data_IF_847532679239
#
_entry.id   IF_847532679239
#
_cell.length_a   1.000
_cell.length_b   1.000
_cell.length_c   1.000
_cell.angle_alpha   90.00
_cell.angle_beta   90.00
_cell.angle_gamma   90.00
#
_symmetry.space_group_name_H-M   'P 1'
#
loop_
_entity.id
_entity.type
_entity.pdbx_description
1 polymer ?
#
# COMPACT_ATOMS: atom_id res chain seq x y z
N UNK A 1 96.65 22.65 -16.96
CA UNK A 1 95.18 22.18 -16.69
C UNK A 1 95.47 21.05 -15.98
N UNK A 2 95.14 20.41 -15.05
CA UNK A 2 95.87 18.67 -14.62
C UNK A 2 95.02 18.13 -15.48
N UNK A 3 95.43 17.25 -15.93
CA UNK A 3 95.21 15.89 -16.87
C UNK A 3 94.26 15.12 -15.96
N UNK A 4 93.86 15.03 -15.09
CA UNK A 4 92.76 14.37 -14.57
C UNK A 4 91.80 15.02 -13.87
N UNK A 5 91.32 16.50 -14.43
CA UNK A 5 90.16 17.03 -14.74
C UNK A 5 89.58 16.65 -15.76
N UNK A 6 90.88 17.09 -16.70
CA UNK A 6 90.78 17.33 -18.36
C UNK A 6 89.81 15.37 -18.42
N UNK A 7 90.41 14.45 -18.09
CA UNK A 7 89.62 13.03 -18.33
C UNK A 7 88.04 12.78 -17.34
N UNK A 8 88.31 13.64 -16.63
CA UNK A 8 86.90 13.34 -16.10
C UNK A 8 86.00 14.66 -16.41
N UNK A 9 86.29 15.61 -17.32
CA UNK A 9 85.51 16.12 -17.96
C UNK A 9 85.06 15.72 -19.12
N UNK A 10 85.57 14.75 -20.47
CA UNK A 10 85.49 14.08 -20.96
C UNK A 10 84.59 12.58 -20.88
N UNK A 11 84.97 12.13 -19.61
CA UNK A 11 83.88 10.77 -18.96
C UNK A 11 82.14 11.58 -19.24
N UNK A 12 82.36 12.63 -17.64
CA UNK A 12 81.49 13.32 -17.92
C UNK A 12 80.25 14.05 -19.09
N UNK A 13 81.38 14.21 -20.27
CA UNK A 13 80.33 15.26 -21.16
C UNK A 13 79.93 13.58 -21.83
N UNK A 14 80.67 12.34 -22.02
CA UNK A 14 80.34 10.93 -22.54
C UNK A 14 79.18 10.87 -22.05
N UNK A 15 78.91 10.59 -20.67
CA UNK A 15 77.85 10.18 -20.02
C UNK A 15 76.54 11.18 -19.82
N UNK A 16 76.43 12.20 -19.86
CA UNK A 16 75.74 13.11 -20.07
C UNK A 16 75.05 13.23 -21.64
N UNK A 17 75.90 12.57 -22.62
CA UNK A 17 75.16 12.51 -24.09
C UNK A 17 74.46 11.48 -24.39
N UNK A 18 75.33 10.41 -23.38
CA UNK A 18 74.80 9.07 -23.60
C UNK A 18 72.96 9.09 -22.75
N UNK A 19 72.85 9.30 -21.52
CA UNK A 19 72.05 9.79 -20.91
C UNK A 19 70.77 10.88 -21.77
N UNK A 20 71.18 11.70 -22.15
CA UNK A 20 70.01 12.39 -23.24
C UNK A 20 69.75 11.54 -24.43
N UNK A 21 70.54 10.86 -24.89
CA UNK A 21 70.16 9.93 -26.33
C UNK A 21 69.15 8.88 -25.72
N UNK A 22 69.13 8.18 -24.41
CA UNK A 22 68.41 7.24 -23.68
C UNK A 22 67.08 7.87 -23.82
N UNK A 23 67.13 9.26 -22.77
CA UNK A 23 65.85 10.19 -22.29
C UNK A 23 65.17 10.49 -24.02
N UNK A 24 65.72 10.74 -25.08
CA UNK A 24 64.81 11.25 -25.90
C UNK A 24 64.25 10.18 -27.30
N UNK A 25 64.37 8.96 -26.69
CA UNK A 25 64.08 7.65 -27.14
C UNK A 25 62.55 7.02 -26.25
N UNK A 26 62.29 7.68 -25.19
CA UNK A 26 61.44 7.90 -24.28
C UNK A 26 60.61 8.40 -24.93
N UNK A 27 59.36 7.44 -25.36
CA UNK A 27 58.11 7.67 -26.42
C UNK A 27 57.18 8.04 -25.19
N UNK A 28 57.09 9.52 -25.69
CA UNK A 28 55.92 9.77 -24.31
C UNK A 28 54.56 9.93 -24.96
N UNK A 29 53.72 8.20 -25.06
CA UNK A 29 53.04 7.85 -25.21
C UNK A 29 52.27 8.26 -24.39
N UNK A 30 51.18 9.33 -24.63
CA UNK A 30 49.95 9.74 -23.71
C UNK A 30 49.57 8.41 -23.51
N UNK A 31 49.06 7.97 -21.72
CA UNK A 31 48.69 7.10 -21.46
C UNK A 31 47.15 6.76 -22.46
N UNK A 32 46.90 5.61 -23.07
CA UNK A 32 45.68 5.36 -23.62
C UNK A 32 44.43 6.04 -22.91
N UNK A 33 44.32 6.97 -23.79
CA UNK A 33 42.65 7.60 -23.39
C UNK A 33 41.62 6.51 -22.71
N UNK A 34 41.47 6.32 -21.32
CA UNK A 34 40.77 5.10 -21.16
C UNK A 34 39.34 5.54 -21.73
N UNK A 35 38.77 4.40 -22.46
CA UNK A 35 37.75 4.68 -23.41
C UNK A 35 36.25 5.10 -22.88
N UNK A 36 36.09 5.98 -23.33
CA UNK A 36 35.32 7.24 -23.28
C UNK A 36 33.96 6.38 -22.55
N UNK A 37 33.57 5.83 -21.54
CA UNK A 37 32.63 4.68 -21.41
C UNK A 37 31.47 5.37 -22.17
N UNK A 38 30.79 4.42 -23.08
CA UNK A 38 29.70 4.80 -24.00
C UNK A 38 28.35 5.43 -22.79
N UNK A 39 28.16 6.60 -23.25
CA UNK A 39 27.02 6.93 -22.50
C UNK A 39 25.86 6.37 -22.65
N UNK A 40 25.44 5.33 -22.62
CA UNK A 40 24.44 4.49 -22.53
C UNK A 40 23.66 5.49 -22.32
N UNK A 41 22.30 5.58 -23.32
CA UNK A 41 20.80 6.71 -22.88
C UNK A 41 20.53 6.39 -21.80
N UNK A 42 20.24 7.43 -21.13
CA UNK A 42 19.77 7.61 -19.84
C UNK A 42 18.46 8.49 -19.79
N UNK A 43 17.42 7.98 -18.52
CA UNK A 43 16.10 8.76 -18.80
C UNK A 43 15.78 9.28 -17.28
N UNK A 44 15.29 10.30 -16.98
CA UNK A 44 14.95 10.77 -15.71
C UNK A 44 13.71 9.88 -15.28
N UNK A 45 13.99 9.50 -14.35
CA UNK A 45 12.39 8.49 -13.49
C UNK A 45 11.89 9.36 -12.30
N UNK A 46 10.84 9.63 -11.64
CA UNK A 46 10.45 9.87 -10.31
C UNK A 46 10.56 8.82 -9.54
N UNK A 47 10.97 9.46 -8.65
CA UNK A 47 11.32 8.22 -7.16
C UNK A 47 11.18 9.01 -5.99
N UNK A 48 10.66 7.81 -5.10
CA UNK A 48 10.40 8.57 -3.64
C UNK A 48 12.05 9.25 -3.25
N UNK A 49 11.95 10.17 -2.75
CA UNK A 49 13.54 11.07 -2.09
C UNK A 49 13.35 10.55 -0.51
N UNK A 50 12.22 9.81 0.26
CA UNK A 50 12.54 9.13 1.60
C UNK A 50 11.22 8.48 1.82
N UNK A 51 11.08 7.86 3.15
CA UNK A 51 10.16 6.97 2.68
C UNK A 51 8.69 7.13 2.88
N UNK A 52 7.91 6.93 2.04
CA UNK A 52 5.90 7.48 2.40
C UNK A 52 5.56 5.91 2.69
N UNK A 53 4.86 6.20 4.09
CA UNK A 53 4.44 4.95 4.31
C UNK A 53 2.50 5.01 3.76
N UNK A 54 1.92 3.95 3.69
CA UNK A 54 0.82 3.43 3.56
C UNK A 54 -0.09 4.81 4.10
N UNK A 55 -1.34 5.40 3.05
CA UNK A 55 -2.40 6.43 3.58
C UNK A 55 -1.42 8.05 3.67
N UNK A 56 -0.18 7.99 3.75
CA UNK A 56 0.39 9.35 3.22
C UNK A 56 0.26 9.96 2.35
N UNK A 57 0.19 11.40 2.43
CA UNK A 57 -0.06 12.25 0.99
C UNK A 57 0.96 12.28 1.05
N UNK A 58 1.24 11.91 -0.10
CA UNK A 58 2.69 12.54 -1.29
C UNK A 58 2.70 13.94 -1.40
N UNK A 59 3.93 14.58 -0.57
CA UNK A 59 4.51 15.92 -1.11
C UNK A 59 5.21 16.05 -2.27
N UNK A 60 5.47 17.19 -2.76
CA UNK A 60 6.62 17.43 -4.10
C UNK A 60 8.11 17.44 -3.40
N UNK A 61 7.90 17.65 -2.01
CA UNK A 61 9.32 17.30 -1.08
C UNK A 61 9.90 15.68 -1.46
N UNK A 62 8.80 15.12 -0.97
CA UNK A 62 9.37 13.82 -0.79
C UNK A 62 9.60 12.84 -2.23
N UNK A 63 9.35 13.85 -3.40
CA UNK A 63 10.02 12.97 -4.42
C UNK A 63 11.16 13.89 -5.41
N UNK A 64 11.88 13.09 -6.41
CA UNK A 64 13.02 13.70 -6.95
C UNK A 64 13.28 13.06 -7.89
N UNK A 65 13.60 13.50 -9.31
CA UNK A 65 14.51 12.89 -10.28
C UNK A 65 15.75 12.35 -10.28
N UNK A 66 15.27 10.91 -10.74
CA UNK A 66 16.60 10.41 -11.05
C UNK A 66 17.58 9.45 -12.37
N UNK A 67 18.35 9.93 -12.15
CA UNK A 67 19.14 9.44 -14.08
C UNK A 67 18.83 8.23 -13.87
N UNK A 68 18.66 6.83 -14.67
CA UNK A 68 18.31 5.62 -14.58
C UNK A 68 19.29 5.39 -16.25
N UNK A 69 19.38 4.20 -16.53
CA UNK A 69 19.81 3.47 -18.04
C UNK A 69 18.42 3.80 -18.54
N UNK A 70 17.96 4.04 -20.01
CA UNK A 70 16.82 3.87 -20.72
C UNK A 70 16.62 2.36 -21.00
N UNK A 71 17.56 1.29 -20.61
CA UNK A 71 17.22 -0.15 -20.86
C UNK A 71 16.57 -0.58 -19.70
N UNK A 72 16.70 0.07 -18.35
CA UNK A 72 16.39 -0.50 -17.08
C UNK A 72 15.08 0.12 -16.97
N UNK A 73 15.08 1.12 -17.54
CA UNK A 73 13.55 2.17 -17.06
C UNK A 73 12.51 1.58 -18.07
N UNK A 74 11.39 0.64 -17.04
CA UNK A 74 10.13 0.25 -17.42
C UNK A 74 9.59 1.30 -18.04
N UNK A 75 8.47 1.10 -19.02
CA UNK A 75 7.02 1.75 -19.54
C UNK A 75 6.49 2.37 -18.46
N UNK A 76 6.47 1.43 -17.63
CA UNK A 76 5.13 2.05 -16.02
C UNK A 76 5.80 2.72 -15.20
N UNK A 77 7.30 3.15 -15.79
CA UNK A 77 8.29 4.51 -14.09
C UNK A 77 7.50 5.78 -15.00
N UNK A 78 7.24 6.65 -14.00
CA UNK A 78 7.07 8.15 -14.55
C UNK A 78 8.28 8.40 -15.02
N UNK A 79 8.48 9.01 -16.10
CA UNK A 79 9.59 9.50 -17.05
C UNK A 79 9.18 11.06 -17.13
N UNK A 80 10.38 12.37 -16.83
CA UNK A 80 10.65 13.27 -17.42
C UNK A 80 10.17 13.44 -18.89
N UNK A 81 10.71 12.79 -19.73
CA UNK A 81 10.48 13.12 -21.05
C UNK A 81 9.12 13.18 -21.16
N UNK A 82 8.34 12.57 -20.87
CA UNK A 82 6.66 12.02 -20.89
C UNK A 82 5.81 13.10 -20.04
N UNK A 83 6.48 13.22 -18.90
CA UNK A 83 5.26 14.09 -17.71
C UNK A 83 6.45 14.89 -17.00
N UNK A 84 6.99 16.03 -17.62
CA UNK A 84 7.59 16.96 -17.04
C UNK A 84 7.21 17.50 -15.35
N UNK A 85 6.04 17.53 -15.24
CA UNK A 85 5.16 18.41 -14.36
C UNK A 85 4.83 17.02 -13.53
N UNK A 86 4.84 15.75 -13.78
CA UNK A 86 4.66 14.71 -12.92
C UNK A 86 5.11 14.95 -11.20
N UNK A 87 6.17 15.41 -10.85
CA UNK A 87 5.97 15.55 -9.67
C UNK A 87 4.87 17.06 -8.41
N UNK A 88 4.52 17.89 -9.63
CA UNK A 88 3.65 18.98 -8.98
C UNK A 88 2.36 18.24 -9.37
N UNK A 89 1.69 17.22 -10.07
CA UNK A 89 0.39 17.00 -10.51
C UNK A 89 0.41 15.85 -9.64
N UNK A 90 1.36 15.15 -9.10
CA UNK A 90 1.29 13.90 -8.49
C UNK A 90 0.97 13.81 -6.46
N UNK A 91 1.91 15.83 -6.46
CA UNK A 91 1.80 15.61 -5.16
C UNK A 91 0.17 15.88 -4.44
N UNK A 92 -0.10 15.49 -3.45
CA UNK A 92 -1.44 15.70 -3.24
C UNK A 92 -1.99 14.63 -3.44
N UNK A 93 -0.85 13.64 -4.01
CA UNK A 93 -1.70 12.55 -4.07
C UNK A 93 -1.79 11.20 -2.54
N UNK A 94 -2.49 10.31 -2.30
CA UNK A 94 -2.16 9.24 -0.93
C UNK A 94 -1.73 7.98 -1.29
N UNK A 95 -0.70 7.54 -1.00
CA UNK A 95 -0.06 6.60 -1.05
C UNK A 95 -1.03 5.16 -0.76
N UNK A 96 -1.17 4.72 -1.71
CA UNK A 96 -1.73 2.81 -1.54
C UNK A 96 -0.79 2.21 -0.80
N UNK A 97 0.12 1.99 -0.97
CA UNK A 97 1.43 0.88 -0.44
C UNK A 97 2.47 2.09 0.08
N UNK A 98 3.41 0.67 1.10
CA UNK A 98 4.17 1.47 1.39
C UNK A 98 5.74 2.08 0.05
N UNK A 99 6.23 3.18 0.32
CA UNK A 99 7.26 3.46 -1.10
C UNK A 99 8.35 3.55 -0.30
N UNK A 100 9.42 3.26 -0.36
CA UNK A 100 10.95 2.97 0.33
C UNK A 100 11.39 4.39 -0.69
N UNK A 101 12.42 4.76 0.03
CA UNK A 101 13.53 5.56 -0.65
C UNK A 101 14.39 5.24 -1.85
N UNK A 102 14.41 5.92 -2.78
CA UNK A 102 14.77 5.35 -4.48
C UNK A 102 13.94 4.77 -4.88
N UNK A 103 12.92 4.22 -4.25
CA UNK A 103 11.59 3.33 -5.30
C UNK A 103 11.35 4.45 -6.39
N UNK A 104 10.90 3.26 -7.66
CA UNK A 104 10.13 4.02 -8.74
C UNK A 104 8.91 4.71 -8.71
N UNK A 105 8.23 5.82 -8.87
CA UNK A 105 6.63 6.20 -8.51
C UNK A 105 5.92 5.56 -9.68
N UNK A 106 5.36 4.67 -9.40
CA UNK A 106 4.35 4.64 -9.75
C UNK A 106 2.92 5.04 -10.05
N UNK A 107 2.11 5.27 -10.90
CA UNK A 107 0.61 5.71 -10.66
C UNK A 107 -0.26 4.98 -9.76
N UNK A 108 -0.20 3.62 -10.39
CA UNK A 108 -1.06 2.57 -9.49
C UNK A 108 -0.63 2.53 -8.02
N UNK A 109 0.61 3.13 -7.54
CA UNK A 109 1.01 2.77 -6.40
C UNK A 109 0.06 4.17 -5.43
N UNK A 110 -0.32 5.36 -6.03
CA UNK A 110 -0.84 6.14 -5.94
C UNK A 110 -2.49 6.54 -6.03
N UNK A 111 -3.01 7.45 -5.48
CA UNK A 111 -4.46 7.70 -5.14
C UNK A 111 -4.84 9.29 -5.21
N UNK A 112 -5.69 9.98 -6.26
CA UNK A 112 -5.42 11.29 -5.81
C UNK A 112 -6.16 11.52 -5.15
N UNK A 113 -6.06 12.47 -4.34
CA UNK A 113 -7.30 13.35 -3.06
C UNK A 113 -8.39 13.79 -3.87
N UNK A 114 -8.41 14.72 -4.96
CA UNK A 114 -9.19 15.21 -5.15
C UNK A 114 -10.27 14.71 -6.05
N UNK A 115 -11.62 14.47 -5.60
CA UNK A 115 -12.72 14.42 -6.35
C UNK A 115 -14.27 13.93 -5.10
N UNK A 116 -15.01 14.68 -5.65
CA UNK A 116 -16.28 13.57 -5.04
C UNK A 116 -16.86 12.74 -6.34
N UNK A 117 -16.40 12.86 -7.08
CA UNK A 117 -16.36 11.80 -7.98
C UNK A 117 -15.54 10.36 -8.39
N UNK A 118 -14.74 10.66 -7.34
CA UNK A 118 -13.08 9.96 -7.23
C UNK A 118 -13.64 8.85 -6.87
N UNK A 119 -14.58 7.99 -6.02
CA UNK A 119 -15.03 7.06 -5.64
C UNK A 119 -16.00 6.22 -7.11
N UNK A 120 -16.60 7.29 -7.40
CA UNK A 120 -17.81 6.81 -8.96
C UNK A 120 -16.73 6.37 -9.97
N UNK A 121 -15.43 6.87 -9.89
CA UNK A 121 -14.55 6.57 -11.17
C UNK A 121 -13.79 5.10 -10.90
N UNK A 122 -13.72 4.80 -9.52
CA UNK A 122 -12.64 3.77 -9.19
C UNK A 122 -13.31 2.28 -8.90
N UNK A 123 -14.92 2.57 -8.93
CA UNK A 123 -15.82 1.49 -8.38
C UNK A 123 -16.03 0.48 -9.50
N UNK A 124 -15.77 -0.91 -9.44
CA UNK A 124 -15.73 -1.48 -10.51
C UNK A 124 -17.44 -1.54 -11.09
N UNK A 125 -17.63 -1.71 -12.22
CA UNK A 125 -18.60 -1.78 -12.96
C UNK A 125 -19.51 -2.93 -12.18
N UNK A 126 -20.93 -2.69 -11.50
CA UNK A 126 -21.35 -3.36 -11.14
C UNK A 126 -21.65 -3.55 -9.62
N UNK A 127 -20.68 -2.51 -8.93
CA UNK A 127 -20.67 -2.50 -7.57
C UNK A 127 -20.98 -0.76 -6.87
N UNK A 128 -21.21 -0.64 -5.83
CA UNK A 128 -21.54 0.31 -5.39
C UNK A 128 -21.09 0.47 -4.09
N UNK A 129 -20.60 1.85 -3.66
CA UNK A 129 -19.96 2.13 -2.33
C UNK A 129 -20.97 2.75 -0.90
N UNK A 130 -21.15 2.15 -0.30
CA UNK A 130 -22.20 2.42 0.88
C UNK A 130 -20.80 2.69 2.09
N UNK A 131 -21.48 3.50 2.68
CA UNK A 131 -20.78 4.06 3.94
C UNK A 131 -21.41 3.77 5.70
N UNK A 132 -21.15 3.29 6.50
CA UNK A 132 -21.24 2.64 7.52
C UNK A 132 -20.57 3.29 8.76
N UNK A 133 -21.57 3.68 10.30
CA UNK A 133 -20.51 3.47 10.88
C UNK A 133 -19.85 3.18 11.66
N UNK A 134 -18.76 3.51 12.36
CA UNK A 134 -18.06 2.23 13.12
C UNK A 134 -17.86 3.09 14.93
N UNK A 135 -17.05 2.31 15.38
CA UNK A 135 -16.50 2.61 16.89
C UNK A 135 -15.34 1.72 16.75
N UNK A 136 -14.63 2.09 18.15
CA UNK A 136 -12.91 1.58 17.95
C UNK A 136 -13.22 0.21 18.33
N UNK A 137 -14.37 -0.58 18.83
CA UNK A 137 -15.11 -1.33 19.30
C UNK A 137 -15.31 -2.14 18.09
N UNK A 138 -16.58 -1.82 16.75
CA UNK A 138 -17.07 -2.43 15.53
C UNK A 138 -15.96 -2.34 14.51
N UNK A 139 -14.77 -1.33 14.79
CA UNK A 139 -13.88 -0.74 13.51
C UNK A 139 -12.43 -1.99 13.62
N UNK A 140 -12.69 -2.79 14.27
CA UNK A 140 -11.30 -3.74 14.69
C UNK A 140 -10.68 -2.79 15.23
N UNK A 141 -10.90 -2.11 16.26
CA UNK A 141 -9.37 -1.20 16.76
C UNK A 141 -8.34 0.05 16.05
N UNK A 142 -9.56 0.21 15.23
CA UNK A 142 -8.84 1.56 13.84
C UNK A 142 -7.73 0.79 13.08
N UNK A 143 -7.61 -0.77 13.21
CA UNK A 143 -6.22 -1.38 11.99
C UNK A 143 -6.95 -1.38 10.56
N UNK A 144 -8.16 -1.64 10.07
CA UNK A 144 -9.00 -1.30 8.93
C UNK A 144 -8.42 -0.19 8.16
N UNK A 145 -7.79 -0.47 7.34
CA UNK A 145 -7.10 0.53 5.98
C UNK A 145 -7.97 0.74 5.14
N UNK A 146 -7.34 1.63 3.78
CA UNK A 146 -8.00 1.57 2.95
C UNK A 146 -7.59 0.18 1.81
N UNK A 147 -8.05 -1.06 1.37
CA UNK A 147 -8.26 -1.99 0.42
C UNK A 147 -7.76 -2.89 1.75
N UNK A 148 -8.72 -3.31 2.74
CA UNK A 148 -8.41 -4.18 3.17
C UNK A 148 -9.96 -5.34 3.06
N UNK A 149 -9.60 -6.24 3.50
CA UNK A 149 -10.81 -6.90 3.31
C UNK A 149 -11.98 -7.43 4.75
N UNK A 150 -12.89 -7.45 4.88
CA UNK A 150 -13.68 -7.55 6.61
C UNK A 150 -15.11 -8.09 6.01
N UNK A 151 -15.29 -8.91 7.10
CA UNK A 151 -16.50 -9.62 7.14
C UNK A 151 -17.54 -8.76 8.23
N UNK A 152 -19.01 -9.10 7.81
CA UNK A 152 -19.65 -7.92 8.88
C UNK A 152 -20.55 -8.47 9.41
N UNK A 153 -19.82 -8.53 10.81
CA UNK A 153 -21.33 -9.43 11.39
C UNK A 153 -22.28 -8.49 12.12
N UNK A 154 -23.60 -9.24 12.42
CA UNK A 154 -24.63 -8.46 12.82
C UNK A 154 -24.98 -9.10 14.31
N UNK A 155 -24.92 -8.68 15.19
CA UNK A 155 -25.80 -8.72 16.39
C UNK A 155 -26.96 -8.19 16.91
N UNK A 156 -28.22 -8.96 16.95
CA UNK A 156 -29.64 -8.60 17.42
C UNK A 156 -29.97 -9.40 18.54
N UNK A 157 -30.29 -8.95 19.69
CA UNK A 157 -31.42 -8.96 20.33
C UNK A 157 -32.94 -9.47 20.34
N UNK A 158 -33.34 -10.37 20.44
CA UNK A 158 -34.38 -11.52 20.09
C UNK A 158 -35.52 -10.86 21.26
N UNK A 159 -36.61 -10.70 21.45
CA UNK A 159 -37.12 -10.55 22.98
C UNK A 159 -37.72 -11.95 22.85
N UNK A 160 -37.41 -12.85 23.95
CA UNK A 160 -37.88 -14.11 24.51
C UNK A 160 -39.44 -14.27 24.17
N UNK A 161 -40.06 -14.95 23.25
CA UNK A 161 -41.51 -15.38 23.31
C UNK A 161 -42.35 -15.61 23.95
N UNK A 162 -41.56 -16.10 24.91
CA UNK A 162 -42.16 -16.42 26.35
C UNK A 162 -42.54 -15.96 27.68
N UNK A 163 -42.07 -14.40 27.60
CA UNK A 163 -41.71 -13.58 28.20
C UNK A 163 -43.35 -13.59 29.19
N UNK A 164 -44.40 -13.77 29.23
CA UNK A 164 -45.50 -13.82 29.97
C UNK A 164 -45.67 -15.28 30.73
N UNK A 165 -44.39 -16.22 30.44
CA UNK A 165 -44.74 -17.45 31.21
C UNK A 165 -43.88 -17.35 32.52
N UNK A 166 -43.89 -17.94 33.71
CA UNK A 166 -43.72 -17.60 35.46
C UNK A 166 -41.87 -18.00 34.88
N UNK A 167 -41.86 -18.64 33.69
CA UNK A 167 -40.44 -19.34 33.08
C UNK A 167 -39.81 -18.78 32.26
N UNK A 168 -39.89 -17.46 31.98
CA UNK A 168 -39.12 -16.18 31.11
C UNK A 168 -38.10 -16.22 31.01
N UNK A 169 -37.01 -16.94 30.22
CA UNK A 169 -35.92 -16.67 30.29
C UNK A 169 -35.26 -15.20 29.34
N UNK A 170 -34.02 -14.73 29.88
CA UNK A 170 -33.33 -13.70 29.06
C UNK A 170 -34.03 -13.68 27.58
N UNK A 171 -33.76 -12.64 27.26
CA UNK A 171 -33.29 -12.23 25.67
C UNK A 171 -32.34 -12.98 24.72
N UNK A 172 -32.78 -13.47 24.12
CA UNK A 172 -32.15 -14.25 22.68
C UNK A 172 -31.15 -12.75 22.50
N UNK A 173 -29.63 -13.61 22.33
CA UNK A 173 -28.62 -12.93 21.66
C UNK A 173 -28.47 -13.67 19.88
N UNK A 174 -28.57 -12.96 19.10
CA UNK A 174 -28.26 -13.83 17.70
C UNK A 174 -27.19 -12.79 17.09
N UNK A 175 -26.04 -14.02 16.82
CA UNK A 175 -24.34 -13.17 16.26
C UNK A 175 -24.51 -13.70 14.69
N UNK A 176 -24.31 -13.71 13.62
CA UNK A 176 -24.22 -13.97 12.48
C UNK A 176 -23.50 -13.11 11.36
N UNK A 177 -22.76 -13.73 10.80
CA UNK A 177 -22.10 -13.31 9.25
C UNK A 177 -22.76 -12.73 8.38
N UNK A 178 -23.40 -11.49 8.00
CA UNK A 178 -24.20 -11.38 7.00
C UNK A 178 -23.59 -11.03 5.48
N UNK A 179 -22.18 -10.67 5.60
CA UNK A 179 -21.52 -10.51 4.43
C UNK A 179 -19.89 -10.78 4.85
N UNK A 180 -19.71 -11.65 4.15
CA UNK A 180 -18.34 -11.61 4.02
C UNK A 180 -17.12 -11.32 2.60
N UNK A 181 -15.92 -11.20 2.97
CA UNK A 181 -14.67 -10.74 1.94
C UNK A 181 -15.37 -9.46 1.76
N UNK A 182 -15.77 -8.31 2.69
CA UNK A 182 -16.08 -6.57 1.77
C UNK A 182 -14.93 -5.86 1.84
N UNK A 183 -14.75 -5.63 0.45
CA UNK A 183 -13.51 -4.51 -0.10
C UNK A 183 -13.99 -3.22 1.05
N UNK A 184 -13.04 -2.70 1.88
CA UNK A 184 -13.02 -1.69 2.34
C UNK A 184 -12.25 -0.41 0.77
N UNK A 185 -13.02 0.85 0.95
CA UNK A 185 -12.45 1.57 -0.67
C UNK A 185 -12.17 2.64 0.39
N UNK A 186 -12.28 3.37 1.82
CA UNK A 186 -12.31 3.99 2.34
C UNK A 186 -12.60 4.04 3.76
N UNK A 187 -11.69 5.34 4.53
CA UNK A 187 -12.23 5.44 6.05
C UNK A 187 -12.18 6.69 6.31
N UNK A 188 -13.12 7.17 6.92
CA UNK A 188 -13.69 9.09 7.32
C UNK A 188 -12.27 8.88 8.64
N UNK A 189 -10.78 9.75 7.84
CA UNK A 189 -10.34 9.84 9.03
C UNK A 189 -10.88 11.42 8.90
N UNK A 190 -11.24 12.40 10.68
CA UNK A 190 -11.57 13.23 10.81
C UNK A 190 -10.14 14.23 10.47
N UNK A 191 -10.57 15.38 9.59
CA UNK A 191 -9.19 16.69 9.72
C UNK A 191 -8.13 16.44 10.79
N UNK A 192 -7.04 15.98 10.64
CA UNK A 192 -5.88 16.34 11.47
C UNK A 192 -6.10 17.56 11.83
N UNK A 193 -6.35 17.78 13.36
CA UNK A 193 -6.24 18.89 14.06
C UNK A 193 -4.76 18.91 14.31
N UNK A 194 -4.21 20.37 14.00
CA UNK A 194 -2.70 20.57 14.06
C UNK A 194 -2.60 20.35 15.78
N UNK A 195 -1.08 19.79 16.24
CA UNK A 195 -0.55 19.86 17.40
C UNK A 195 -0.92 18.94 17.66
N UNK A 196 0.32 17.90 17.49
CA UNK A 196 0.23 16.30 17.82
C UNK A 196 -0.12 15.25 18.70
N UNK A 197 -1.39 15.01 18.60
CA UNK A 197 -1.75 14.44 19.72
C UNK A 197 -3.09 12.88 19.29
N UNK A 198 -2.16 11.64 19.03
CA UNK A 198 -3.30 10.81 18.43
C UNK A 198 -3.96 10.55 17.15
N UNK A 199 -3.89 9.50 16.53
CA UNK A 199 -4.45 9.04 15.43
C UNK A 199 -6.11 9.06 15.45
N UNK A 200 -7.14 9.91 15.29
CA UNK A 200 -8.15 9.83 15.34
C UNK A 200 -9.46 8.94 15.09
N UNK A 201 -9.49 7.83 15.32
CA UNK A 201 -10.35 7.03 15.24
C UNK A 201 -11.41 7.15 14.00
N UNK A 202 -11.22 6.35 12.73
CA UNK A 202 -12.08 6.95 11.72
C UNK A 202 -13.61 6.93 12.44
N UNK A 203 -14.48 7.23 12.46
CA UNK A 203 -15.93 7.30 12.04
C UNK A 203 -17.06 6.65 11.37
N UNK A 204 -16.17 6.71 10.04
CA UNK A 204 -16.92 6.12 8.83
C UNK A 204 -16.33 5.36 8.35
N UNK A 205 -17.05 3.92 8.18
CA UNK A 205 -15.90 3.24 6.92
C UNK A 205 -16.99 3.01 5.59
N UNK A 206 -16.52 3.24 4.41
CA UNK A 206 -17.12 2.74 3.07
C UNK A 206 -17.01 2.35 2.73
N UNK A 207 -17.84 1.22 2.43
CA UNK A 207 -17.43 -0.03 1.79
C UNK A 207 -18.04 -0.23 0.18
N UNK A 208 -17.32 -1.46 -0.49
CA UNK A 208 -17.55 -1.87 -1.57
C UNK A 208 -18.43 -2.90 -1.93
N UNK A 209 -19.91 -2.80 -2.12
CA UNK A 209 -20.60 -3.71 -2.28
C UNK A 209 -21.48 -3.98 -3.61
N UNK A 210 -21.76 -5.01 -4.09
CA UNK A 210 -22.91 -5.51 -4.92
C UNK A 210 -24.24 -4.97 -4.62
N UNK A 211 -25.70 -4.63 -5.53
CA UNK A 211 -26.71 -4.13 -5.38
C UNK A 211 -27.52 -4.60 -4.02
N UNK A 212 -27.46 -6.07 -4.32
CA UNK A 212 -28.25 -7.31 -3.61
C UNK A 212 -27.63 -7.32 -2.01
N UNK A 213 -25.90 -6.80 -1.64
CA UNK A 213 -25.37 -6.85 -0.32
C UNK A 213 -25.60 -5.09 0.33
N UNK A 214 -26.07 -4.50 -0.97
CA UNK A 214 -26.67 -3.23 -0.11
C UNK A 214 -28.09 -2.99 0.36
N UNK A 215 -28.67 -3.92 0.00
CA UNK A 215 -30.43 -4.39 0.64
C UNK A 215 -30.09 -4.73 1.80
N UNK A 216 -29.19 -6.29 1.61
CA UNK A 216 -28.93 -6.85 3.37
C UNK A 216 -27.88 -5.95 4.05
N UNK A 217 -27.41 -4.92 3.97
CA UNK A 217 -26.67 -4.22 4.96
C UNK A 217 -27.41 -3.03 5.66
N UNK A 218 -28.33 -2.40 4.32
CA UNK A 218 -29.72 -1.77 4.51
C UNK A 218 -30.53 -2.12 5.64
N UNK A 219 -31.06 -3.70 5.66
CA UNK A 219 -31.81 -4.26 6.65
C UNK A 219 -31.22 -3.95 7.85
N UNK A 220 -30.01 -4.88 7.90
CA UNK A 220 -29.40 -5.33 8.88
C UNK A 220 -28.86 -4.13 10.09
N UNK A 221 -28.68 -2.62 9.28
CA UNK A 221 -28.33 -1.81 10.07
C UNK A 221 -29.58 -1.04 10.99
N UNK A 222 -30.90 -2.00 10.74
CA UNK A 222 -32.32 -1.64 11.44
C UNK A 222 -32.34 -2.44 12.47
N UNK A 223 -31.17 -3.95 12.19
CA UNK A 223 -31.70 -5.14 12.99
C UNK A 223 -30.78 -5.28 14.31
N UNK A 224 -29.85 -3.99 14.17
CA UNK A 224 -29.09 -4.82 15.48
C UNK A 224 -27.94 -3.51 15.24
N UNK A 225 -26.63 -4.36 16.25
CA UNK A 225 -25.24 -3.88 16.04
C UNK A 225 -24.32 -4.60 14.79
N UNK A 226 -23.71 -3.69 13.96
CA UNK A 226 -22.72 -3.83 12.77
C UNK A 226 -21.48 -3.89 13.68
N UNK A 227 -20.53 -4.99 13.12
CA UNK A 227 -19.37 -5.00 13.45
C UNK A 227 -18.81 -5.60 12.59
N UNK A 228 -17.22 -5.59 11.86
CA UNK A 228 -16.25 -5.55 11.33
C UNK A 228 -15.29 -6.38 11.91
N UNK A 229 -15.04 -7.26 11.31
CA UNK A 229 -13.93 -8.38 11.48
C UNK A 229 -12.81 -8.13 10.36
N UNK A 230 -11.77 -7.21 10.95
CA UNK A 230 -10.65 -7.62 9.58
C UNK A 230 -10.02 -8.81 9.17
N UNK A 231 -10.03 -9.53 8.09
CA UNK A 231 -9.68 -10.72 7.49
C UNK A 231 -8.36 -10.52 7.30
N UNK A 232 -7.47 -11.54 7.78
CA UNK A 232 -6.32 -12.43 7.15
C UNK A 232 -5.78 -12.10 5.65
N UNK A 233 -4.99 -11.51 5.07
CA UNK A 233 -4.13 -11.26 3.99
C UNK A 233 -4.45 -12.43 3.15
N UNK A 234 -3.96 -13.20 3.85
CA UNK A 234 -4.02 -15.13 3.13
C UNK A 234 -5.64 -15.69 3.17
N UNK A 235 -6.39 -15.08 4.06
CA UNK A 235 -7.69 -15.47 3.85
C UNK A 235 -9.05 -14.67 2.98
N UNK A 236 -8.42 -13.37 2.83
CA UNK A 236 -9.08 -12.50 1.54
C UNK A 236 -8.90 -12.79 0.15
N UNK A 237 -7.72 -13.44 -0.07
CA UNK A 237 -7.02 -14.35 -1.37
C UNK A 237 -7.13 -15.60 -1.77
N UNK A 238 -8.11 -16.40 -0.56
CA UNK A 238 -8.71 -17.60 -0.98
C UNK A 238 -10.13 -17.32 -1.84
N UNK A 239 -10.08 -18.11 -2.98
CA UNK A 239 -11.56 -18.06 -3.86
C UNK A 239 -12.51 -18.35 -2.94
N UNK A 240 -13.60 -17.65 -3.04
CA UNK A 240 -14.95 -17.74 -2.33
C UNK A 240 -15.55 -19.42 -2.47
N UNK A 241 -15.61 -19.52 -1.05
CA UNK A 241 -16.13 -21.23 -0.95
C UNK A 241 -17.43 -21.47 -1.72
N UNK A 242 -17.65 -22.20 -2.88
CA UNK A 242 -18.62 -22.30 -4.16
C UNK A 242 -20.25 -22.12 -3.05
N UNK A 243 -20.92 -21.68 -3.20
CA UNK A 243 -22.26 -21.58 -2.73
C UNK A 243 -22.64 -22.99 -2.32
N UNK A 244 -22.37 -23.74 -2.69
CA UNK A 244 -22.24 -25.13 -2.23
C UNK A 244 -21.26 -25.82 -1.16
N UNK A 245 -20.25 -25.08 -1.06
CA UNK A 245 -19.55 -25.11 0.00
C UNK A 245 -20.45 -24.24 1.51
N UNK A 246 -20.20 -23.07 0.75
CA UNK A 246 -21.35 -22.16 1.75
C UNK A 246 -22.63 -23.08 2.30
N UNK A 247 -23.58 -23.42 1.20
CA UNK A 247 -24.61 -24.69 2.04
C UNK A 247 -24.03 -25.82 2.81
N UNK A 248 -22.93 -26.28 2.37
CA UNK A 248 -22.45 -27.82 3.92
C UNK A 248 -22.05 -26.69 4.74
N UNK A 249 -21.98 -25.51 4.62
CA UNK A 249 -21.07 -25.07 6.03
C UNK A 249 -22.37 -24.44 6.69
N UNK A 250 -23.41 -23.83 6.26
CA UNK A 250 -24.79 -23.37 6.78
C UNK A 250 -26.03 -24.55 6.86
N UNK A 251 -25.40 -26.16 6.70
CA UNK A 251 -25.60 -27.03 7.80
C UNK A 251 -25.29 -27.20 9.14
N UNK A 252 -24.42 -25.88 9.74
CA UNK A 252 -23.72 -26.02 10.88
C UNK A 252 -24.55 -24.72 11.73
N UNK A 253 -26.20 -25.25 11.76
CA UNK A 253 -26.42 -24.97 13.56
C UNK A 253 -26.49 -23.22 13.87
N UNK A 254 -27.54 -22.51 14.13
CA UNK A 254 -27.79 -21.47 15.04
C UNK A 254 -26.96 -20.85 15.84
N UNK A 255 -25.57 -20.43 16.38
CA UNK A 255 -25.35 -20.44 17.47
C UNK A 255 -26.14 -19.16 18.28
N UNK A 256 -26.72 -19.76 18.73
CA UNK A 256 -27.81 -18.87 20.38
C UNK A 256 -26.87 -18.75 21.70
N UNK A 257 -26.18 -17.55 22.11
CA UNK A 257 -25.23 -17.92 23.30
C UNK A 257 -26.83 -17.60 24.03
N UNK A 258 -27.00 -18.02 25.04
CA UNK A 258 -27.85 -17.96 26.49
C UNK A 258 -26.76 -18.26 27.54
N UNK A 259 -26.96 -17.09 28.54
CA UNK A 259 -26.14 -17.26 29.78
C UNK A 259 -24.75 -17.31 29.53
N UNK A 260 -23.89 -16.87 28.69
CA UNK A 260 -22.41 -17.06 28.42
C UNK A 260 -22.02 -18.52 27.48
N UNK A 261 -23.12 -19.55 27.27
CA UNK A 261 -22.57 -20.57 26.83
C UNK A 261 -23.10 -20.31 25.82
N UNK A 262 -22.09 -21.30 24.12
CA UNK A 262 -22.87 -21.10 22.90
C UNK A 262 -23.70 -22.30 23.12
N UNK A 263 -25.17 -22.03 22.94
CA UNK A 263 -25.80 -23.31 22.52
C UNK A 263 -26.17 -23.31 20.80
N UNK A 264 -25.64 -25.04 20.39
CA UNK A 264 -25.96 -24.53 18.56
C UNK A 264 -27.36 -25.32 18.72
N UNK A 265 -28.19 -24.37 17.94
CA UNK A 265 -29.43 -24.81 17.76
C UNK A 265 -28.91 -25.28 16.58
N UNK A 266 -29.39 -27.37 16.80
CA UNK A 266 -30.12 -27.45 15.42
C UNK A 266 -31.01 -27.61 14.64
N UNK A 267 -31.55 -26.82 13.75
CA UNK A 267 -33.16 -26.92 13.58
C UNK A 267 -33.24 -28.20 12.72
N UNK A 268 -33.37 -28.89 13.29
CA UNK A 268 -34.80 -30.66 12.74
C UNK A 268 -35.53 -29.92 12.32
N UNK A 269 -35.46 -29.98 10.36
CA UNK A 269 -36.86 -29.43 10.08
C UNK A 269 -37.54 -30.65 9.76
N UNK A 270 -38.89 -30.43 9.68
CA UNK A 270 -39.77 -31.34 9.33
C UNK A 270 -40.82 -30.75 8.43
#
# INVERSE_FOLDING_TARGET
>A
MNTARIVVLVIALGAGGVAAYLASGYDNRPAPALPVAEKLPTVEVLVAKNDIQLGQAVKAEDLQWQTWPSTTASSAFIRRDSRPEAQTQIAGSIARVPLMQGEPIREQKLVRAEGSGFMAAILPSGMRAVSTEISAETGAGGFILPNDRVDIVLTRRLKNPDANSTTAGNDLILSEVILSNVRVLAIDQAPKEKDGQNAVLGKTVTLELKPDQVATLAAARQGGTLQLALRSIVDANATELTAEDLAIKRSGGVNVIRYGVQVRQLTSQK
#
